data_IF_974942693150
#
_entry.id   IF_974942693150
#
_cell.length_a   1.000
_cell.length_b   1.000
_cell.length_c   1.000
_cell.angle_alpha   90.00
_cell.angle_beta   90.00
_cell.angle_gamma   90.00
#
_symmetry.space_group_name_H-M   'P 1'
#
loop_
_entity.id
_entity.type
_entity.pdbx_description
1 polymer ?
#
# COMPACT_ATOMS: atom_id res chain seq x y z
N UNK A 1 -5.73 -42.83 23.75
CA UNK A 1 -5.03 -43.91 23.27
C UNK A 1 -3.60 -43.05 23.23
N UNK A 2 -2.54 -43.06 23.57
CA UNK A 2 -1.03 -43.08 23.51
C UNK A 2 -0.58 -43.11 22.21
N UNK A 3 0.32 -42.11 21.59
CA UNK A 3 1.40 -41.11 21.84
C UNK A 3 2.36 -40.90 20.52
N UNK A 4 2.99 -39.82 20.81
CA UNK A 4 4.27 -39.30 20.13
C UNK A 4 4.34 -38.60 18.66
N UNK A 5 4.66 -37.20 18.86
CA UNK A 5 6.02 -36.28 19.18
C UNK A 5 6.92 -36.50 18.19
N UNK A 6 7.60 -35.33 17.56
CA UNK A 6 8.57 -34.96 16.63
C UNK A 6 8.47 -33.89 15.87
N UNK A 7 8.99 -33.02 15.48
CA UNK A 7 10.62 -31.79 16.35
C UNK A 7 10.43 -30.74 15.88
N UNK A 8 10.48 -29.95 17.06
CA UNK A 8 11.23 -28.62 17.03
C UNK A 8 12.67 -28.35 16.56
N UNK A 9 12.92 -27.31 15.71
CA UNK A 9 14.35 -27.11 15.80
C UNK A 9 14.10 -25.40 16.07
N UNK A 10 14.73 -25.27 17.12
CA UNK A 10 15.36 -23.87 17.94
C UNK A 10 16.50 -23.62 17.55
N UNK A 11 16.86 -22.79 16.61
CA UNK A 11 18.19 -22.08 16.46
C UNK A 11 17.98 -20.58 17.92
N UNK A 12 18.82 -21.01 18.86
CA UNK A 12 19.14 -19.81 19.77
C UNK A 12 20.89 -19.62 19.44
N UNK A 13 20.95 -18.17 19.14
CA UNK A 13 22.48 -17.63 19.48
C UNK A 13 22.32 -16.38 20.59
N UNK A 14 23.33 -16.26 21.38
CA UNK A 14 23.06 -15.37 22.67
C UNK A 14 24.20 -14.74 22.89
N UNK A 15 24.11 -13.69 22.30
CA UNK A 15 24.79 -12.36 23.83
C UNK A 15 26.45 -11.88 22.76
N UNK A 16 26.30 -11.09 22.62
CA UNK A 16 27.17 -10.08 23.02
C UNK A 16 27.12 -8.49 23.31
N UNK A 17 27.18 -7.98 24.43
CA UNK A 17 27.15 -6.49 24.85
C UNK A 17 28.24 -5.65 24.37
N UNK A 18 28.14 -4.54 24.03
CA UNK A 18 29.32 -3.90 23.86
C UNK A 18 28.86 -2.59 22.92
N UNK A 19 28.57 -1.21 23.95
CA UNK A 19 28.71 0.19 23.51
C UNK A 19 29.70 0.19 23.34
N UNK A 20 30.52 0.98 21.98
CA UNK A 20 31.37 2.09 21.85
C UNK A 20 31.11 3.04 20.67
N UNK A 21 31.02 4.36 20.96
CA UNK A 21 31.24 5.05 19.69
C UNK A 21 32.09 5.17 18.70
N UNK A 22 31.26 6.08 17.96
CA UNK A 22 31.82 6.58 16.13
C UNK A 22 33.31 6.71 16.49
N UNK A 23 33.94 6.50 14.98
CA UNK A 23 34.76 7.07 14.76
C UNK A 23 35.53 5.90 12.71
N UNK A 24 35.89 6.35 12.12
CA UNK A 24 36.33 6.34 10.96
C UNK A 24 36.97 4.82 10.65
N UNK A 25 37.22 4.56 9.55
CA UNK A 25 37.89 3.83 8.83
C UNK A 25 39.20 3.04 9.03
N UNK A 26 38.57 1.78 9.32
CA UNK A 26 39.58 0.76 8.56
C UNK A 26 38.69 -0.86 8.00
N UNK A 27 39.37 -0.82 6.56
CA UNK A 27 38.95 -2.07 5.76
C UNK A 27 39.54 -3.52 6.54
N UNK A 28 38.46 -4.13 7.00
CA UNK A 28 38.94 -5.64 7.67
C UNK A 28 38.33 -6.49 6.99
N UNK A 29 39.13 -7.13 6.10
CA UNK A 29 38.72 -8.89 5.88
C UNK A 29 38.17 -9.24 6.45
N UNK A 30 36.90 -10.14 6.43
CA UNK A 30 36.36 -11.22 6.87
C UNK A 30 35.38 -11.75 6.71
N UNK A 31 35.29 -13.21 6.40
CA UNK A 31 34.48 -14.17 6.94
C UNK A 31 33.43 -14.13 5.57
N UNK A 32 33.24 -15.20 4.35
CA UNK A 32 32.25 -15.51 3.76
C UNK A 32 30.55 -15.43 3.99
N UNK A 33 30.16 -14.09 4.09
CA UNK A 33 28.67 -13.91 4.43
C UNK A 33 28.02 -15.29 3.62
N UNK A 34 27.48 -15.67 4.72
CA UNK A 34 25.91 -16.49 4.12
C UNK A 34 25.00 -15.99 3.65
N UNK A 35 25.20 -15.37 2.01
CA UNK A 35 24.39 -14.97 1.57
C UNK A 35 22.82 -16.03 2.16
N UNK A 36 22.07 -14.87 2.87
CA UNK A 36 20.78 -15.17 3.12
C UNK A 36 20.17 -15.69 1.58
N UNK A 37 19.55 -16.92 1.60
CA UNK A 37 19.14 -17.72 0.13
C UNK A 37 17.62 -17.02 0.47
N UNK A 38 17.11 -17.02 -0.84
CA UNK A 38 15.82 -16.58 -0.66
C UNK A 38 15.17 -15.22 -0.21
N UNK A 39 14.45 -14.68 -0.68
CA UNK A 39 12.68 -13.39 -0.34
C UNK A 39 12.05 -13.22 -1.17
N UNK A 40 10.95 -12.84 -0.34
CA UNK A 40 9.99 -11.94 -1.45
C UNK A 40 10.26 -11.74 -2.61
N UNK A 41 9.75 -12.37 -3.77
CA UNK A 41 8.90 -11.95 -5.24
C UNK A 41 7.76 -10.87 -5.60
N UNK A 42 8.05 -9.95 -6.14
CA UNK A 42 6.30 -9.41 -6.53
C UNK A 42 6.76 -9.73 -8.32
N UNK A 43 5.05 -10.18 -8.38
CA UNK A 43 4.67 -10.85 -10.08
C UNK A 43 3.53 -10.56 -10.12
N UNK A 44 3.62 -9.46 -11.35
CA UNK A 44 2.42 -8.41 -11.81
C UNK A 44 1.46 -9.85 -12.34
N UNK A 45 0.13 -10.11 -11.99
CA UNK A 45 -0.75 -11.14 -12.46
C UNK A 45 -1.30 -10.51 -13.42
N UNK A 46 -1.66 -11.15 -14.72
CA UNK A 46 -2.33 -10.97 -15.85
C UNK A 46 -4.16 -10.86 -15.18
N UNK A 47 -4.36 -9.28 -15.26
CA UNK A 47 -5.76 -8.77 -14.68
C UNK A 47 -6.46 -9.69 -15.45
N UNK A 48 -7.70 -10.13 -15.37
CA UNK A 48 -9.27 -10.61 -16.29
C UNK A 48 -9.99 -9.67 -16.56
N UNK A 49 -9.81 -8.65 -15.93
CA UNK A 49 -11.08 -7.43 -15.56
C UNK A 49 -10.93 -7.09 -16.92
N UNK A 50 -12.20 -6.31 -17.50
CA UNK A 50 -12.41 -5.66 -18.92
C UNK A 50 -11.83 -3.91 -18.87
N UNK A 51 -11.44 -3.51 -20.10
CA UNK A 51 -11.43 -1.93 -20.43
C UNK A 51 -12.46 -0.69 -19.63
N UNK A 52 -12.26 0.17 -18.64
CA UNK A 52 -13.60 1.25 -17.97
C UNK A 52 -14.15 -0.23 -16.37
N UNK A 53 -13.46 -1.24 -16.07
CA UNK A 53 -13.76 -1.92 -14.59
C UNK A 53 -13.13 -1.03 -13.98
N UNK A 54 -13.83 -0.64 -12.75
CA UNK A 54 -12.88 -0.04 -11.77
C UNK A 54 -13.44 -1.11 -10.41
N UNK A 55 -12.29 -1.39 -9.69
CA UNK A 55 -12.23 -1.78 -8.04
C UNK A 55 -13.04 -1.83 -7.28
N UNK A 56 -13.96 -2.56 -6.82
CA UNK A 56 -15.16 -2.47 -5.91
C UNK A 56 -14.87 -3.22 -4.67
N UNK A 57 -13.80 -3.94 -4.21
CA UNK A 57 -14.02 -5.22 -3.80
C UNK A 57 -12.83 -6.31 -3.52
N UNK A 58 -11.79 -6.80 -2.79
CA UNK A 58 -11.63 -8.15 -2.70
C UNK A 58 -11.14 -8.48 -1.62
N UNK A 59 -11.38 -10.01 -1.38
CA UNK A 59 -10.85 -10.81 -0.08
C UNK A 59 -10.98 -12.44 -0.25
N UNK A 60 -10.90 -13.50 0.55
CA UNK A 60 -10.67 -14.26 0.17
C UNK A 60 -11.85 -15.26 1.02
N UNK A 61 -12.52 -16.14 -0.26
CA UNK A 61 -13.85 -16.80 -0.19
C UNK A 61 -13.90 -17.61 1.12
N UNK A 62 -14.90 -18.61 0.93
CA UNK A 62 -14.88 -19.35 2.05
C UNK A 62 -13.99 -20.82 1.70
N UNK A 63 -14.02 -20.81 0.36
CA UNK A 63 -12.63 -21.54 -0.37
C UNK A 63 -11.44 -21.77 -0.36
N UNK A 64 -10.72 -19.95 0.25
CA UNK A 64 -9.41 -19.73 0.20
C UNK A 64 -9.62 -19.11 -0.58
N UNK A 65 -10.47 -18.91 -2.13
CA UNK A 65 -9.82 -18.58 -3.47
C UNK A 65 -9.79 -17.00 -3.35
N UNK A 66 -8.74 -16.01 -3.68
CA UNK A 66 -8.88 -14.85 -3.94
C UNK A 66 -10.22 -14.15 -4.79
N UNK A 67 -10.82 -13.72 -4.55
CA UNK A 67 -11.99 -12.92 -5.47
C UNK A 67 -11.70 -11.63 -5.31
N UNK A 68 -12.55 -10.76 -6.50
CA UNK A 68 -11.83 -9.58 -6.61
C UNK A 68 -13.45 -9.42 -7.52
N UNK A 69 -14.20 -7.65 -6.81
CA UNK A 69 -15.25 -7.49 -7.43
C UNK A 69 -14.63 -5.84 -8.06
N UNK A 70 -15.20 -6.32 -9.27
CA UNK A 70 -15.20 -4.94 -10.45
C UNK A 70 -16.76 -4.05 -9.98
N UNK A 71 -16.51 -3.10 -10.76
CA UNK A 71 -17.75 -2.12 -11.25
C UNK A 71 -17.40 -1.55 -12.76
N UNK A 72 -18.68 -1.49 -13.34
CA UNK A 72 -18.62 -0.48 -14.65
C UNK A 72 -19.93 -0.27 -14.86
N UNK A 73 -20.18 0.12 -15.93
CA UNK A 73 -21.23 1.12 -16.54
C UNK A 73 -22.17 0.78 -18.17
N UNK A 74 -22.48 0.03 -18.06
CA UNK A 74 -23.14 -0.16 -19.73
C UNK A 74 -23.13 0.89 -20.70
N UNK A 75 -23.35 0.75 -22.07
CA UNK A 75 -23.37 1.80 -22.62
C UNK A 75 -24.84 2.31 -22.78
N UNK A 76 -25.85 1.75 -21.72
CA UNK A 76 -27.78 2.11 -21.31
C UNK A 76 -27.44 2.83 -20.22
N UNK A 77 -26.18 3.33 -19.26
CA UNK A 77 -25.88 3.80 -18.43
C UNK A 77 -26.31 3.15 -17.09
N UNK A 78 -26.56 1.50 -17.02
CA UNK A 78 -26.89 0.55 -16.29
C UNK A 78 -25.54 0.62 -15.26
N UNK A 79 -25.77 0.04 -13.86
CA UNK A 79 -24.49 -0.24 -13.45
C UNK A 79 -24.79 -1.76 -14.01
N UNK A 80 -22.64 -2.59 -14.05
CA UNK A 80 -22.31 -3.76 -14.26
C UNK A 80 -21.50 -4.02 -13.01
N UNK A 81 -21.66 -5.53 -12.67
CA UNK A 81 -20.95 -5.98 -11.44
C UNK A 81 -20.26 -7.37 -11.69
N UNK A 82 -18.98 -7.05 -11.70
CA UNK A 82 -18.41 -8.48 -11.73
C UNK A 82 -17.45 -9.04 -10.69
N UNK A 83 -17.66 -10.16 -10.54
CA UNK A 83 -16.69 -11.03 -9.33
C UNK A 83 -15.62 -11.78 -10.01
N UNK A 84 -14.37 -11.99 -9.79
CA UNK A 84 -13.46 -12.81 -10.53
C UNK A 84 -12.85 -13.45 -9.32
N UNK A 85 -13.15 -14.43 -9.39
CA UNK A 85 -12.47 -15.96 -8.35
C UNK A 85 -11.13 -16.44 -9.31
N UNK A 86 -9.94 -16.29 -8.59
CA UNK A 86 -8.73 -16.95 -9.13
C UNK A 86 -8.46 -18.11 -9.06
N UNK A 87 -8.70 -19.10 -9.88
CA UNK A 87 -8.67 -20.36 -9.26
C UNK A 87 -7.27 -21.33 -9.65
N UNK A 88 -5.99 -19.97 -10.04
CA UNK A 88 -4.72 -21.40 -10.03
C UNK A 88 -4.12 -21.16 -11.24
N UNK A 89 -2.72 -21.01 -11.25
CA UNK A 89 -2.30 -20.82 -12.54
C UNK A 89 -2.37 -19.94 -13.47
N UNK A 90 -2.68 -18.51 -13.17
CA UNK A 90 -3.22 -17.65 -14.21
C UNK A 90 -4.88 -17.74 -14.63
N UNK A 91 -5.53 -18.05 -14.02
CA UNK A 91 -6.78 -18.83 -14.50
C UNK A 91 -7.80 -17.59 -13.62
N UNK A 92 -8.75 -17.34 -14.30
CA UNK A 92 -9.91 -17.02 -13.69
C UNK A 92 -11.07 -16.90 -14.04
N UNK A 93 -12.01 -17.41 -12.82
CA UNK A 93 -13.56 -17.46 -13.13
C UNK A 93 -14.44 -16.25 -13.21
N UNK A 94 -15.04 -15.58 -14.13
CA UNK A 94 -15.89 -14.65 -14.40
C UNK A 94 -17.51 -15.02 -13.65
N UNK A 95 -18.40 -13.86 -12.86
CA UNK A 95 -19.54 -14.14 -12.75
C UNK A 95 -19.95 -12.86 -12.63
N UNK A 96 -21.48 -13.14 -12.71
CA UNK A 96 -22.02 -11.33 -13.17
C UNK A 96 -22.81 -11.20 -11.76
N UNK A 97 -22.48 -9.97 -11.38
CA UNK A 97 -23.29 -10.12 -9.80
C UNK A 97 -24.71 -9.21 -10.45
N UNK A 98 -25.51 -10.08 -10.72
CA UNK A 98 -26.75 -9.15 -10.75
C UNK A 98 -27.21 -9.00 -9.18
N UNK A 99 -27.72 -9.31 -8.20
CA UNK A 99 -28.13 -8.85 -7.21
C UNK A 99 -27.29 -7.47 -6.95
N UNK A 100 -25.93 -6.87 -6.65
CA UNK A 100 -25.34 -5.83 -6.95
C UNK A 100 -25.94 -5.04 -7.81
N UNK A 101 -26.00 -5.11 -9.01
CA UNK A 101 -26.87 -4.40 -10.24
C UNK A 101 -27.75 -4.08 -9.59
N UNK A 102 -29.07 -5.15 -9.35
CA UNK A 102 -30.52 -4.62 -8.97
C UNK A 102 -30.16 -3.15 -7.91
N UNK A 103 -29.43 -4.02 -6.74
CA UNK A 103 -29.18 -2.61 -5.73
C UNK A 103 -29.04 -1.45 -6.28
N UNK A 104 -27.65 -1.09 -7.07
CA UNK A 104 -27.36 0.22 -7.75
C UNK A 104 -28.31 0.33 -8.73
N UNK A 105 -29.26 -0.20 -9.33
CA UNK A 105 -29.73 0.69 -10.75
C UNK A 105 -29.17 1.73 -11.68
N UNK A 106 -29.63 2.76 -11.83
CA UNK A 106 -29.38 3.83 -12.77
C UNK A 106 -29.05 5.11 -12.04
N UNK A 107 -29.20 5.14 -10.48
CA UNK A 107 -29.58 6.34 -9.91
C UNK A 107 -28.37 6.10 -8.35
N UNK A 108 -27.83 5.21 -8.35
CA UNK A 108 -26.61 4.82 -7.48
C UNK A 108 -25.65 4.39 -8.00
N UNK A 109 -24.62 4.86 -6.89
CA UNK A 109 -23.07 3.93 -7.18
C UNK A 109 -22.93 3.33 -6.17
N UNK A 110 -21.68 2.06 -6.62
CA UNK A 110 -21.28 1.34 -5.67
C UNK A 110 -20.24 2.51 -5.07
N UNK A 111 -20.09 2.76 -3.48
CA UNK A 111 -18.82 3.18 -3.06
C UNK A 111 -17.59 2.31 -2.23
N UNK A 112 -17.88 1.22 -1.82
CA UNK A 112 -17.14 0.03 -1.31
C UNK A 112 -17.99 -1.60 -1.61
N UNK A 113 -17.31 -2.70 -1.26
CA UNK A 113 -17.97 -4.03 -1.49
C UNK A 113 -16.50 -4.45 -0.53
N UNK A 114 -17.06 -5.15 0.47
CA UNK A 114 -16.27 -5.91 1.34
C UNK A 114 -16.98 -7.51 2.12
N UNK A 115 -16.16 -8.46 2.07
CA UNK A 115 -16.93 -9.78 2.90
C UNK A 115 -16.62 -9.50 4.32
N UNK A 116 -17.50 -9.45 5.52
CA UNK A 116 -17.08 -8.97 6.46
C UNK A 116 -17.08 -10.10 7.27
N UNK A 117 -16.31 -10.12 8.40
CA UNK A 117 -15.72 -11.58 9.17
C UNK A 117 -16.57 -12.44 9.27
N UNK A 118 -18.46 -12.15 9.25
CA UNK A 118 -19.32 -13.18 9.86
C UNK A 118 -19.75 -13.63 8.22
N UNK A 119 -18.55 -13.77 7.45
CA UNK A 119 -18.84 -14.45 5.98
C UNK A 119 -19.62 -13.95 4.81
N UNK A 120 -20.47 -12.66 5.11
CA UNK A 120 -21.59 -12.23 4.23
C UNK A 120 -20.32 -11.06 3.37
N UNK A 121 -21.32 -10.33 2.36
CA UNK A 121 -20.96 -9.53 1.35
C UNK A 121 -22.01 -8.36 1.96
N UNK A 122 -20.66 -7.43 2.09
CA UNK A 122 -21.62 -5.89 2.08
C UNK A 122 -21.28 -4.74 1.00
N UNK A 123 -22.02 -4.43 0.62
CA UNK A 123 -22.24 -3.67 -0.46
C UNK A 123 -23.00 -2.10 0.07
N UNK A 124 -21.97 -0.92 0.12
CA UNK A 124 -22.43 0.12 0.61
C UNK A 124 -22.65 1.34 -0.78
N UNK A 125 -23.10 1.85 -0.80
CA UNK A 125 -24.09 2.77 -2.25
C UNK A 125 -24.09 4.08 -1.74
N UNK A 126 -24.06 4.83 -2.62
CA UNK A 126 -24.54 6.69 -2.55
C UNK A 126 -25.18 6.68 -4.18
N UNK A 127 -26.30 7.38 -3.49
CA UNK A 127 -27.32 7.72 -5.08
C UNK A 127 -26.95 9.28 -5.27
N UNK A 128 -26.59 8.85 -6.63
CA UNK A 128 -26.47 10.12 -7.54
C UNK A 128 -27.11 11.29 -7.23
N UNK A 129 -26.45 12.37 -7.35
CA UNK A 129 -27.09 13.62 -7.04
C UNK A 129 -27.40 13.76 -8.36
N UNK A 130 -28.65 14.86 -8.75
CA UNK A 130 -28.83 15.24 -9.50
C UNK A 130 -28.01 16.66 -10.39
N UNK A 131 -26.91 16.97 -9.67
CA UNK A 131 -26.17 18.30 -9.63
C UNK A 131 -24.75 17.95 -10.24
N UNK A 132 -24.02 16.56 -10.39
CA UNK A 132 -23.05 15.47 -10.75
C UNK A 132 -22.82 16.33 -11.57
N UNK A 133 -23.63 16.59 -12.98
CA UNK A 133 -23.24 17.27 -14.37
C UNK A 133 -22.30 18.02 -14.70
N UNK A 134 -22.11 18.92 -13.60
CA UNK A 134 -21.46 19.89 -13.47
C UNK A 134 -20.43 20.62 -12.52
N UNK A 135 -19.55 19.75 -12.29
CA UNK A 135 -18.16 20.06 -11.71
C UNK A 135 -17.41 20.90 -12.61
N UNK A 136 -17.37 22.57 -13.42
CA UNK A 136 -16.63 23.20 -13.50
C UNK A 136 -15.92 22.95 -12.39
N UNK A 137 -14.15 23.52 -12.64
CA UNK A 137 -13.62 23.70 -11.54
C UNK A 137 -13.47 24.87 -11.39
N UNK A 138 -13.96 25.27 -10.41
CA UNK A 138 -13.98 26.73 -9.86
C UNK A 138 -13.31 27.03 -8.74
N UNK A 139 -11.98 27.90 -9.21
CA UNK A 139 -11.27 28.05 -8.48
C UNK A 139 -11.88 28.86 -8.10
N UNK A 140 -12.34 28.97 -6.29
CA UNK A 140 -12.82 29.46 -5.17
C UNK A 140 -11.78 30.00 -4.23
N UNK A 141 -11.24 31.01 -4.57
CA UNK A 141 -10.23 32.08 -3.72
C UNK A 141 -10.83 32.59 -3.32
N UNK A 142 -11.60 32.29 -1.70
CA UNK A 142 -12.31 32.77 -0.74
C UNK A 142 -12.68 31.68 0.00
N UNK A 143 -12.77 32.15 1.46
CA UNK A 143 -13.29 30.93 2.47
C UNK A 143 -14.58 31.25 2.22
N UNK A 144 -15.55 30.59 1.70
CA UNK A 144 -17.19 30.41 1.50
C UNK A 144 -17.35 29.15 3.22
N UNK A 145 -18.06 29.65 3.68
CA UNK A 145 -18.61 28.66 4.81
C UNK A 145 -19.07 27.60 4.34
N UNK A 146 -18.91 26.18 4.04
CA UNK A 146 -19.32 24.76 3.82
C UNK A 146 -20.48 24.81 4.61
N UNK A 147 -21.59 24.70 3.82
CA UNK A 147 -22.80 24.14 3.94
C UNK A 147 -22.94 22.79 4.35
N UNK A 148 -23.55 22.41 5.48
CA UNK A 148 -23.49 21.35 6.01
C UNK A 148 -24.47 20.46 5.24
N UNK A 149 -25.66 21.06 4.50
CA UNK A 149 -26.49 20.43 3.47
C UNK A 149 -26.24 19.74 1.84
N UNK A 150 -24.84 20.19 2.23
CA UNK A 150 -24.33 20.04 0.48
C UNK A 150 -23.34 18.82 0.66
N UNK A 151 -23.59 18.05 2.28
CA UNK A 151 -22.34 16.66 2.53
C UNK A 151 -23.79 16.20 2.90
N UNK A 152 -24.70 16.31 3.13
CA UNK A 152 -26.03 15.35 3.51
C UNK A 152 -26.11 14.04 1.87
N UNK A 153 -25.73 12.93 1.91
CA UNK A 153 -26.05 12.17 0.59
C UNK A 153 -26.93 10.99 1.30
N UNK A 154 -27.55 10.67 0.22
CA UNK A 154 -28.40 9.34 0.51
C UNK A 154 -27.71 7.73 -0.11
N UNK A 155 -27.15 7.37 1.44
CA UNK A 155 -26.30 6.37 1.93
C UNK A 155 -26.93 5.29 1.67
N UNK A 156 -26.79 3.86 1.32
CA UNK A 156 -27.40 2.74 1.39
C UNK A 156 -26.01 1.77 2.21
N UNK A 157 -26.66 0.65 3.35
CA UNK A 157 -25.87 -0.76 3.55
C UNK A 157 -26.76 -1.79 2.86
N UNK A 158 -25.88 -2.57 2.16
CA UNK A 158 -26.56 -4.20 1.87
C UNK A 158 -25.90 -4.82 2.68
N UNK A 159 -26.09 -6.13 3.15
CA UNK A 159 -25.85 -7.19 3.80
C UNK A 159 -26.67 -8.28 2.99
N UNK A 160 -25.66 -9.11 2.12
CA UNK A 160 -26.27 -10.30 1.20
C UNK A 160 -25.37 -11.38 1.85
N UNK A 161 -25.78 -12.36 1.76
CA UNK A 161 -25.65 -13.31 2.33
C UNK A 161 -25.45 -14.71 1.51
N UNK A 162 -25.01 -14.53 0.45
CA UNK A 162 -24.71 -15.50 -1.00
C UNK A 162 -26.07 -16.17 -1.92
N UNK A 163 -27.48 -16.18 -1.23
CA UNK A 163 -28.60 -16.49 -1.46
C UNK A 163 -30.02 -15.56 -0.93
N UNK A 164 -30.62 -15.72 -2.04
CA UNK A 164 -31.83 -14.67 -1.37
C UNK A 164 -31.27 -13.08 -1.79
N UNK A 165 -32.57 -12.45 -1.48
CA UNK A 165 -32.35 -11.16 -1.38
C UNK A 165 -31.40 -10.67 -0.53
N UNK A 166 -30.69 -9.55 -0.56
CA UNK A 166 -30.06 -8.71 0.13
C UNK A 166 -31.01 -7.87 1.61
N UNK A 167 -30.43 -7.70 2.80
CA UNK A 167 -30.76 -7.55 3.59
C UNK A 167 -30.19 -5.38 3.55
N UNK A 168 -31.29 -5.03 3.74
CA UNK A 168 -30.62 -3.22 4.05
C UNK A 168 -30.36 -3.05 5.80
N UNK A 169 -29.32 -2.85 5.94
CA UNK A 169 -28.94 -2.32 7.61
C UNK A 169 -29.01 -0.88 7.32
N UNK A 170 -29.53 -0.51 8.64
CA UNK A 170 -29.99 1.19 8.94
C UNK A 170 -28.68 1.80 10.14
N UNK A 171 -27.27 1.69 10.00
CA UNK A 171 -26.63 2.91 10.53
C UNK A 171 -27.04 3.95 10.70
N UNK A 172 -26.82 4.50 12.41
CA UNK A 172 -27.46 6.20 12.64
C UNK A 172 -26.48 7.06 11.83
N UNK A 173 -25.40 7.06 11.89
CA UNK A 173 -24.55 7.66 10.90
C UNK A 173 -24.87 7.77 9.32
N UNK A 174 -25.55 7.01 8.70
CA UNK A 174 -25.84 6.87 7.56
C UNK A 174 -27.40 7.73 7.17
N UNK A 175 -28.04 7.79 8.04
CA UNK A 175 -29.06 8.33 8.32
C UNK A 175 -28.89 10.06 8.46
N UNK A 176 -29.81 10.90 7.37
CA UNK A 176 -30.09 12.50 7.66
C UNK A 176 -29.37 12.69 8.78
N UNK A 177 -29.93 12.69 9.89
CA UNK A 177 -29.74 13.47 10.73
C UNK A 177 -28.28 12.52 11.87
N UNK A 178 -28.19 11.36 11.74
CA UNK A 178 -26.51 11.42 11.87
C UNK A 178 -25.70 11.51 11.24
N UNK A 179 -25.67 12.65 9.59
CA UNK A 179 -25.03 13.08 9.36
C UNK A 179 -25.18 14.97 9.73
N UNK A 180 -26.16 14.89 9.82
CA UNK A 180 -26.11 16.58 10.63
C UNK A 180 -25.24 16.51 11.61
N UNK A 181 -25.54 15.66 12.53
CA UNK A 181 -24.69 15.84 13.79
C UNK A 181 -23.37 15.47 13.93
N UNK A 182 -22.95 14.93 13.29
CA UNK A 182 -21.67 14.94 12.80
C UNK A 182 -20.48 15.80 11.91
N UNK A 183 -21.45 16.62 10.95
CA UNK A 183 -20.44 17.65 10.00
C UNK A 183 -20.50 16.75 8.73
N UNK A 184 -20.86 15.91 8.28
CA UNK A 184 -21.35 14.88 7.63
C UNK A 184 -20.50 13.55 7.69
N UNK A 185 -20.75 12.82 6.50
CA UNK A 185 -20.21 11.61 6.11
C UNK A 185 -19.64 10.85 5.13
N UNK A 186 -18.02 10.55 5.29
CA UNK A 186 -17.07 9.70 4.15
C UNK A 186 -16.56 8.78 5.11
N UNK A 187 -16.65 8.06 3.86
CA UNK A 187 -16.69 6.22 4.77
C UNK A 187 -14.77 6.37 4.92
N UNK A 188 -14.21 7.00 5.13
CA UNK A 188 -12.72 6.52 4.96
C UNK A 188 -12.32 4.96 5.46
N UNK A 189 -13.04 4.76 6.74
CA UNK A 189 -12.67 2.88 6.70
C UNK A 189 -14.55 2.37 6.66
N UNK A 190 -14.14 1.33 6.18
CA UNK A 190 -15.51 0.07 6.52
C UNK A 190 -14.99 -1.25 6.86
N UNK A 191 -15.77 -1.98 7.79
CA UNK A 191 -15.23 -2.99 8.10
C UNK A 191 -16.76 -3.81 8.91
N UNK A 192 -16.36 -5.26 9.12
CA UNK A 192 -18.12 -5.55 9.66
C UNK A 192 -16.81 -7.14 10.83
N UNK A 193 -17.40 -6.64 12.35
CA UNK A 193 -17.13 -7.59 12.94
C UNK A 193 -17.49 -9.03 12.89
N UNK A 194 -16.81 -9.72 13.73
CA UNK A 194 -17.70 -11.59 13.52
C UNK A 194 -19.43 -11.57 13.62
N UNK A 195 -19.93 -10.82 15.00
CA UNK A 195 -21.23 -10.51 14.87
C UNK A 195 -21.98 -10.15 14.00
N UNK A 196 -21.31 -9.57 12.46
CA UNK A 196 -22.31 -8.67 11.68
C UNK A 196 -22.08 -7.25 12.23
N UNK A 197 -21.92 -6.72 12.81
CA UNK A 197 -21.67 -5.35 13.03
C UNK A 197 -21.33 -4.53 11.99
N UNK A 198 -21.45 -3.48 11.29
CA UNK A 198 -20.41 -2.78 11.01
C UNK A 198 -19.99 -1.24 11.85
N UNK A 199 -18.70 -1.16 10.80
CA UNK A 199 -17.69 -0.07 11.70
C UNK A 199 -17.46 0.72 10.82
N UNK A 200 -17.36 2.02 11.06
CA UNK A 200 -17.36 2.90 9.99
C UNK A 200 -16.28 4.18 10.73
N UNK A 201 -15.28 4.52 9.67
CA UNK A 201 -14.57 5.85 9.83
C UNK A 201 -15.45 6.69 9.27
N UNK A 202 -16.24 7.73 9.68
CA UNK A 202 -16.77 9.10 9.10
C UNK A 202 -15.56 10.39 8.97
N UNK A 203 -16.19 11.34 9.04
CA UNK A 203 -15.13 12.57 9.81
C UNK A 203 -14.77 12.65 10.88
N UNK A 204 -13.34 12.49 11.00
CA UNK A 204 -12.53 12.27 12.23
C UNK A 204 -11.36 12.21 12.48
N UNK A 205 -11.31 10.81 13.73
CA UNK A 205 -9.98 10.71 14.12
C UNK A 205 -10.73 9.60 14.96
N UNK A 206 -11.90 8.91 14.72
CA UNK A 206 -12.19 7.60 15.54
C UNK A 206 -13.54 6.53 14.51
N UNK A 207 -13.11 5.15 15.36
CA UNK A 207 -14.00 4.11 14.34
C UNK A 207 -15.12 4.34 15.37
N UNK A 208 -16.11 4.05 14.61
CA UNK A 208 -17.33 3.81 15.45
C UNK A 208 -18.13 2.19 15.06
N UNK A 209 -18.33 1.40 15.61
CA UNK A 209 -19.52 0.11 15.37
C UNK A 209 -20.91 0.16 15.96
N UNK A 210 -21.83 -0.30 15.13
CA UNK A 210 -23.56 -0.23 14.91
C UNK A 210 -23.81 -1.97 15.32
N UNK A 211 -24.28 -2.13 16.11
CA UNK A 211 -25.37 -2.84 15.91
C UNK A 211 -25.61 -2.46 15.09
N UNK A 212 -26.09 -4.21 14.35
CA UNK A 212 -26.55 -4.36 12.95
C UNK A 212 -28.35 -4.52 13.19
N UNK A 213 -29.09 -4.78 13.62
CA UNK A 213 -30.29 -5.39 13.94
C UNK A 213 -30.93 -3.81 14.12
N UNK A 214 -30.57 -3.02 15.04
CA UNK A 214 -31.01 -1.65 15.78
C UNK A 214 -30.38 -0.28 15.06
N UNK A 215 -29.10 -0.30 14.35
CA UNK A 215 -28.60 0.94 13.64
C UNK A 215 -27.91 1.83 14.80
N UNK A 216 -27.77 1.38 15.69
CA UNK A 216 -27.36 2.00 16.91
C UNK A 216 -25.63 2.31 17.29
N UNK A 217 -25.16 2.89 17.25
CA UNK A 217 -23.66 3.18 17.76
C UNK A 217 -23.80 2.28 19.69
N UNK A 218 -23.00 1.27 19.22
CA UNK A 218 -22.57 1.01 20.25
C UNK A 218 -20.95 1.42 21.13
N UNK A 219 -19.94 1.17 20.32
CA UNK A 219 -18.79 1.48 20.68
C UNK A 219 -18.26 2.68 19.60
N UNK A 220 -16.63 3.44 20.25
CA UNK A 220 -16.64 4.45 19.62
C UNK A 220 -14.64 4.29 19.67
N UNK A 221 -13.83 4.28 19.02
CA UNK A 221 -12.44 4.12 18.97
C UNK A 221 -11.46 4.96 18.79
N UNK A 222 -10.49 5.84 19.05
CA UNK A 222 -9.73 6.36 18.79
C UNK A 222 -9.14 5.88 18.13
N UNK A 223 -8.53 6.79 16.66
CA UNK A 223 -7.58 6.00 15.79
C UNK A 223 -7.22 7.41 14.61
N UNK A 224 -6.03 7.16 14.45
CA UNK A 224 -5.61 8.09 13.41
C UNK A 224 -6.43 8.36 12.74
N UNK A 225 -6.60 9.59 12.05
CA UNK A 225 -7.57 10.27 11.08
C UNK A 225 -7.37 9.99 9.37
N UNK A 226 -7.73 8.77 9.24
CA UNK A 226 -7.53 7.98 8.25
C UNK A 226 -8.38 8.84 6.88
N UNK A 227 -7.38 9.60 5.98
CA UNK A 227 -8.03 10.77 5.00
C UNK A 227 -7.91 9.90 3.42
N UNK A 228 -7.49 8.83 3.52
CA UNK A 228 -7.50 8.76 1.99
C UNK A 228 -7.84 7.00 1.78
N UNK A 229 -8.14 6.36 0.88
CA UNK A 229 -8.28 4.21 0.85
C UNK A 229 -6.85 3.96 0.72
N UNK A 230 -5.76 4.54 0.49
CA UNK A 230 -4.41 3.89 0.45
C UNK A 230 -3.90 3.49 1.72
N UNK A 231 -4.24 4.64 2.63
CA UNK A 231 -3.67 4.66 4.51
C UNK A 231 -4.79 4.49 5.00
N UNK A 232 -5.43 3.16 5.09
CA UNK A 232 -6.27 2.42 6.21
C UNK A 232 -5.83 2.18 7.50
N UNK A 233 -5.00 2.11 7.65
CA UNK A 233 -4.04 1.46 8.71
C UNK A 233 -5.28 1.14 9.94
N UNK A 234 -6.13 0.48 9.41
CA UNK A 234 -7.31 -0.02 10.46
C UNK A 234 -7.79 -1.40 9.80
N UNK A 235 -7.71 -2.70 10.70
CA UNK A 235 -8.56 -3.58 9.86
C UNK A 235 -9.16 -4.76 11.47
N UNK A 236 -10.13 -5.29 10.66
CA UNK A 236 -10.66 -5.98 11.84
C UNK A 236 -10.72 -7.34 11.67
N UNK A 237 -10.13 -8.26 12.18
CA UNK A 237 -9.57 -9.83 12.36
C UNK A 237 -10.26 -10.49 13.73
N UNK A 238 -12.05 -11.52 13.14
CA UNK A 238 -12.58 -11.51 14.35
C UNK A 238 -13.25 -10.63 14.73
N UNK A 239 -13.16 -10.48 16.28
CA UNK A 239 -14.13 -9.85 16.91
C UNK A 239 -12.57 -8.40 17.53
N UNK A 240 -11.55 -7.77 17.20
CA UNK A 240 -10.24 -7.91 17.27
C UNK A 240 -9.97 -6.21 15.84
N UNK A 241 -10.74 -5.25 16.35
CA UNK A 241 -10.26 -4.31 15.91
C UNK A 241 -8.63 -3.45 15.90
N UNK A 242 -7.80 -3.41 15.17
CA UNK A 242 -6.98 -3.11 14.46
C UNK A 242 -6.47 -1.45 14.40
N UNK A 243 -5.89 -1.30 14.89
CA UNK A 243 -6.13 1.02 14.58
C UNK A 243 -4.84 1.36 14.64
N UNK A 244 -4.06 2.29 13.57
CA UNK A 244 -3.28 3.35 14.59
C UNK A 244 -3.87 4.31 15.26
N UNK A 245 -2.83 4.26 16.40
CA UNK A 245 -3.19 5.13 17.61
C UNK A 245 -3.22 6.64 17.12
N UNK A 246 -4.22 7.64 17.79
CA UNK A 246 -3.60 9.20 17.53
C UNK A 246 -2.07 9.67 17.91
N UNK A 247 -0.82 8.75 18.63
CA UNK A 247 -0.23 9.31 18.22
C UNK A 247 1.03 8.62 16.98
N UNK A 248 0.48 7.96 15.99
CA UNK A 248 1.16 7.84 14.94
C UNK A 248 2.31 6.89 15.64
N UNK A 249 2.17 5.93 16.70
CA UNK A 249 3.42 5.37 17.27
C UNK A 249 2.87 3.39 17.07
N UNK A 250 1.77 3.27 18.04
CA UNK A 250 1.36 1.76 18.24
C UNK A 250 0.17 1.90 17.66
N UNK A 251 -0.26 0.71 17.25
CA UNK A 251 -1.16 -0.23 16.59
C UNK A 251 -2.28 -0.83 18.05
N UNK A 252 -3.36 -0.09 17.79
CA UNK A 252 -4.00 -0.45 19.02
C UNK A 252 -5.08 -1.50 19.17
N UNK A 253 -5.61 -2.39 19.83
CA UNK A 253 -6.48 -3.30 19.88
C UNK A 253 -7.51 -3.15 20.47
N UNK A 254 -8.79 -2.99 19.97
CA UNK A 254 -10.15 -3.15 20.64
C UNK A 254 -10.76 -4.28 20.41
N UNK A 255 -11.28 -5.15 21.53
CA UNK A 255 -12.94 -5.83 21.39
C UNK A 255 -13.65 -5.24 21.16
N UNK A 256 -14.23 -5.53 20.11
CA UNK A 256 -15.51 -4.67 19.25
C UNK A 256 -16.63 -5.04 19.68
N UNK A 257 -16.78 -6.10 20.93
CA UNK A 257 -18.08 -6.85 21.61
C UNK A 257 -18.07 -6.12 22.84
N UNK A 258 -16.98 -5.37 23.46
CA UNK A 258 -17.18 -5.19 24.88
C UNK A 258 -16.50 -3.71 24.77
N UNK A 259 -16.27 -2.85 23.61
CA UNK A 259 -15.14 -1.14 23.55
C UNK A 259 -13.94 -1.81 24.64
N UNK A 260 -13.46 -2.75 24.70
CA UNK A 260 -12.31 -2.76 25.67
C UNK A 260 -11.15 -2.58 24.43
N UNK A 261 -9.81 -1.60 25.32
CA UNK A 261 -8.52 -2.05 25.06
C UNK A 261 -8.19 -3.32 25.02
N UNK A 262 -7.82 -3.84 24.15
CA UNK A 262 -7.36 -5.55 24.56
C UNK A 262 -5.31 -5.53 24.55
N UNK A 263 -4.77 -4.70 24.13
CA UNK A 263 -3.27 -4.35 23.45
C UNK A 263 -2.77 -3.43 22.68
N UNK A 264 -1.50 -3.34 22.22
CA UNK A 264 -1.25 -1.94 21.71
C UNK A 264 -0.02 -2.73 21.35
N UNK A 265 0.50 -2.46 19.98
CA UNK A 265 1.96 -3.38 19.59
C UNK A 265 2.33 -1.94 18.94
N UNK A 266 3.53 -1.93 18.96
CA UNK A 266 4.87 -1.22 18.73
C UNK A 266 5.15 -1.20 17.62
N UNK A 267 4.65 -0.10 16.72
CA UNK A 267 4.93 0.01 15.11
C UNK A 267 5.75 0.81 14.82
N UNK A 268 6.50 1.78 15.61
CA UNK A 268 7.83 2.23 15.16
C UNK A 268 7.24 3.39 14.40
N UNK A 269 8.22 4.49 13.92
CA UNK A 269 8.20 5.19 12.93
C UNK A 269 8.16 4.47 11.65
N UNK A 270 7.20 4.71 11.09
CA UNK A 270 7.02 3.84 9.52
C UNK A 270 5.83 4.50 8.73
N UNK A 271 6.15 4.37 7.50
CA UNK A 271 5.46 5.16 6.72
C UNK A 271 3.86 3.99 6.17
N UNK A 272 3.20 5.03 6.56
CA UNK A 272 1.43 4.76 6.67
C UNK A 272 1.31 3.91 5.45
N UNK A 273 -0.29 3.07 5.02
CA UNK A 273 -0.27 2.28 4.26
C UNK A 273 -1.49 1.16 5.04
N UNK A 274 -1.85 0.24 3.50
CA UNK A 274 -2.64 -0.75 4.22
C UNK A 274 -2.33 -1.70 4.90
N UNK A 275 -2.83 -1.82 6.19
CA UNK A 275 -2.91 -3.05 7.36
C UNK A 275 -3.81 -4.25 6.58
N UNK A 276 -3.03 -5.07 6.87
CA UNK A 276 -3.84 -6.63 7.21
C UNK A 276 -3.60 -7.22 8.21
N UNK A 277 -4.74 -7.22 9.32
CA UNK A 277 -4.76 -8.30 10.29
C UNK A 277 -4.77 -10.04 10.02
N UNK A 278 -4.17 -10.17 10.09
CA UNK A 278 -4.46 -12.06 9.33
C UNK A 278 -4.65 -12.55 10.40
N UNK A 279 -4.92 -12.19 11.34
CA UNK A 279 -5.35 -13.14 12.65
C UNK A 279 -4.06 -13.86 13.85
N UNK A 280 -4.01 -14.48 14.39
CA UNK A 280 -3.98 -14.93 15.09
C UNK A 280 -2.56 -14.28 15.76
N UNK A 281 -2.55 -13.23 16.13
CA UNK A 281 -1.84 -11.86 16.60
C UNK A 281 -0.71 -11.57 15.42
N UNK A 282 -0.80 -11.61 14.32
CA UNK A 282 0.04 -11.83 13.02
C UNK A 282 -0.88 -10.21 12.19
N UNK A 283 0.28 -9.53 12.81
CA UNK A 283 -0.07 -8.08 11.51
C UNK A 283 0.73 -7.91 10.55
N UNK A 284 0.26 -7.30 9.17
CA UNK A 284 1.32 -6.89 7.60
C UNK A 284 1.09 -5.22 7.56
N UNK A 285 1.85 -4.92 7.67
CA UNK A 285 1.79 -3.40 6.48
C UNK A 285 2.26 -3.04 5.50
N UNK A 286 1.35 -2.67 4.46
CA UNK A 286 2.10 -2.78 2.83
C UNK A 286 1.90 -1.31 2.48
N UNK A 287 3.27 -0.54 2.14
CA UNK A 287 3.47 0.41 1.84
C UNK A 287 4.66 1.09 0.28
N UNK A 288 4.90 1.88 0.33
CA UNK A 288 5.32 2.13 -0.50
C UNK A 288 6.76 1.98 -0.03
N UNK A 289 7.40 1.61 1.26
CA UNK A 289 8.86 0.79 1.21
C UNK A 289 9.17 -0.35 1.65
N UNK A 290 8.19 -0.69 1.66
CA UNK A 290 7.49 -2.82 1.03
C UNK A 290 6.41 -3.70 2.17
N UNK A 291 6.40 -4.88 2.58
CA UNK A 291 6.00 -5.74 3.44
C UNK A 291 6.56 -5.25 4.72
N UNK A 292 6.11 -5.25 5.62
CA UNK A 292 6.16 -5.39 7.34
C UNK A 292 5.47 -6.23 7.95
N UNK A 293 6.16 -7.03 8.45
CA UNK A 293 5.30 -8.26 9.41
C UNK A 293 5.59 -7.57 10.79
N UNK A 294 4.39 -7.27 11.43
CA UNK A 294 4.42 -7.24 13.23
C UNK A 294 3.46 -8.51 13.88
N UNK A 295 4.11 -9.15 15.29
CA UNK A 295 3.78 -9.87 16.32
C UNK A 295 2.71 -9.06 17.59
N UNK A 296 1.86 -9.77 18.34
CA UNK A 296 1.18 -9.29 19.14
C UNK A 296 2.41 -9.09 20.83
N UNK A 297 2.92 -9.95 20.28
CA UNK A 297 4.36 -10.05 21.50
C UNK A 297 5.24 -8.66 21.62
N UNK A 298 5.58 -7.64 20.11
CA UNK A 298 5.66 -6.59 20.23
C UNK A 298 7.47 -7.33 19.35
N UNK A 299 7.99 -8.51 19.61
CA UNK A 299 8.98 -8.81 18.72
C UNK A 299 8.72 -8.93 17.40
N UNK A 300 10.08 -7.95 16.53
CA UNK A 300 10.16 -7.98 14.93
C UNK A 300 9.04 -6.85 14.76
N UNK A 301 9.17 -5.79 13.91
CA UNK A 301 9.80 -5.26 12.63
C UNK A 301 10.33 -6.19 11.81
N UNK A 302 9.97 -6.75 11.13
CA UNK A 302 10.62 -7.34 9.43
C UNK A 302 9.98 -7.05 8.09
N UNK A 303 10.82 -6.14 7.57
CA UNK A 303 10.72 -5.61 6.49
C UNK A 303 10.90 -6.98 5.23
N UNK A 304 10.22 -7.81 5.14
CA UNK A 304 10.14 -9.20 3.90
C UNK A 304 10.38 -9.04 3.08
N UNK A 305 9.66 -7.47 2.16
CA UNK A 305 9.63 -7.07 0.58
C UNK A 305 10.28 -6.09 0.47
N UNK A 306 10.97 -5.44 -0.23
CA UNK A 306 11.64 -3.86 -0.64
C UNK A 306 10.85 -3.35 -1.89
N UNK A 307 9.72 -2.79 -1.78
CA UNK A 307 8.67 -2.20 -2.47
C UNK A 307 9.78 -1.30 -3.54
N UNK A 308 11.33 -0.90 -3.13
CA UNK A 308 11.98 -0.67 -4.06
C UNK A 308 12.24 -1.34 -5.35
N UNK A 309 12.05 -2.70 -5.17
CA UNK A 309 12.13 -3.69 -6.43
C UNK A 309 11.00 -4.01 -7.52
N UNK A 310 9.91 -3.26 -7.13
CA UNK A 310 8.45 -3.71 -7.97
C UNK A 310 7.67 -1.93 -7.93
N UNK A 311 6.87 -2.73 -8.56
CA UNK A 311 5.40 -1.54 -9.11
C UNK A 311 4.88 -0.95 -7.68
N UNK A 312 4.76 -1.92 -6.58
CA UNK A 312 4.58 -1.49 -5.09
C UNK A 312 5.06 0.06 -4.52
N UNK A 313 6.58 0.23 -5.04
CA UNK A 313 7.43 0.95 -4.87
C UNK A 313 6.30 3.01 -5.54
N UNK A 314 5.65 2.69 -6.63
CA UNK A 314 5.37 3.31 -7.32
C UNK A 314 4.20 4.10 -6.78
N UNK A 315 2.78 3.45 -5.43
CA UNK A 315 1.95 3.58 -4.90
C UNK A 315 2.70 5.34 -4.02
N UNK A 316 3.83 5.30 -3.87
CA UNK A 316 4.58 7.00 -3.86
C UNK A 316 4.23 7.79 -4.93
N UNK A 317 3.74 7.68 -5.85
CA UNK A 317 3.60 8.89 -6.64
C UNK A 317 2.48 8.80 -7.57
N UNK A 318 2.11 7.54 -8.01
CA UNK A 318 0.92 7.15 -9.19
C UNK A 318 0.47 6.13 -8.97
N UNK A 319 0.60 5.49 -8.25
CA UNK A 319 -0.69 4.30 -8.05
C UNK A 319 -1.03 4.27 -6.54
N UNK A 320 -2.80 4.14 -7.01
CA UNK A 320 -3.80 4.56 -5.52
C UNK A 320 -3.77 2.65 -4.97
N UNK A 321 -3.29 2.22 -3.60
CA UNK A 321 -3.35 1.31 -2.88
C UNK A 321 -4.34 0.81 -2.92
N UNK A 322 -5.69 0.18 -3.60
CA UNK A 322 -6.83 -0.24 -3.11
C UNK A 322 -6.74 -0.97 -1.93
N UNK A 323 -5.97 -2.25 -2.12
CA UNK A 323 -6.52 -3.27 -0.68
C UNK A 323 -4.96 -4.24 -1.23
N UNK A 324 -4.72 -4.50 0.37
CA UNK A 324 -3.38 -5.22 0.89
C UNK A 324 -4.35 -6.65 1.62
N UNK A 325 -3.80 -8.10 1.27
CA UNK A 325 -4.42 -9.21 1.33
C UNK A 325 -3.41 -10.19 1.99
N UNK A 326 -3.13 -10.76 2.90
CA UNK A 326 -2.54 -12.30 3.21
C UNK A 326 -3.24 -13.35 3.30
N UNK A 327 -2.40 -14.42 1.97
CA UNK A 327 -3.01 -15.38 2.25
C UNK A 327 -2.68 -16.64 3.22
N UNK A 328 -3.05 -17.49 3.04
CA UNK A 328 -2.34 -18.85 3.90
C UNK A 328 -1.20 -19.18 3.76
N UNK A 329 -0.61 -19.04 3.28
CA UNK A 329 0.81 -19.86 2.70
C UNK A 329 1.82 -18.57 3.11
N UNK A 330 1.79 -17.47 3.70
CA UNK A 330 2.47 -16.49 3.69
C UNK A 330 3.03 -15.89 2.75
N UNK A 331 1.92 -16.06 1.29
CA UNK A 331 1.62 -14.83 0.04
C UNK A 331 1.01 -13.89 0.15
N UNK A 332 0.73 -12.80 -0.92
CA UNK A 332 -0.04 -11.96 -0.34
C UNK A 332 -0.19 -11.35 -1.75
N UNK A 333 -1.48 -10.19 -2.18
CA UNK A 333 -2.05 -10.15 -3.03
C UNK A 333 -2.21 -8.28 -2.64
N UNK A 334 -1.53 -7.78 -3.75
CA UNK A 334 -1.98 -6.21 -3.36
C UNK A 334 -2.63 -5.59 -5.03
N UNK A 335 -3.43 -4.97 -5.05
CA UNK A 335 -4.59 -4.54 -5.75
C UNK A 335 -3.75 -2.80 -5.96
N UNK A 336 -3.96 -2.46 -7.40
CA UNK A 336 -3.58 -0.86 -7.35
C UNK A 336 -4.44 -0.35 -8.64
N UNK A 337 -4.66 0.82 -8.64
CA UNK A 337 -5.29 1.74 -9.47
C UNK A 337 -4.05 2.61 -9.95
N UNK A 338 -3.82 2.70 -11.42
CA UNK A 338 -3.01 3.59 -11.75
C UNK A 338 -3.81 5.23 -12.40
N UNK A 339 -3.31 6.08 -11.41
CA UNK A 339 -4.05 7.61 -11.13
C UNK A 339 -4.44 8.15 -12.29
N UNK A 340 -3.18 8.05 -13.62
CA UNK A 340 -3.86 8.75 -14.65
C UNK A 340 -4.38 7.66 -15.35
N UNK A 341 -3.91 6.39 -15.71
CA UNK A 341 -5.02 5.51 -16.48
C UNK A 341 -5.88 4.94 -16.69
N UNK A 342 -6.63 5.15 -14.75
CA UNK A 342 -7.51 4.42 -14.59
C UNK A 342 -7.43 2.62 -14.24
N UNK A 343 -6.37 2.22 -15.12
CA UNK A 343 -6.10 1.23 -15.08
C UNK A 343 -5.88 0.25 -13.56
N UNK A 344 -6.68 -0.78 -13.22
CA UNK A 344 -6.58 -1.99 -12.67
C UNK A 344 -5.62 -2.87 -12.51
N UNK A 345 -4.83 -3.43 -11.49
CA UNK A 345 -3.83 -3.97 -11.57
C UNK A 345 -3.69 -4.84 -10.36
N UNK A 346 -2.92 -6.24 -10.16
CA UNK A 346 -2.77 -6.75 -9.17
C UNK A 346 -1.03 -7.67 -9.26
N UNK A 347 -1.03 -7.62 -7.64
CA UNK A 347 0.17 -8.20 -7.91
C UNK A 347 0.06 -9.30 -6.60
N UNK A 348 1.03 -10.38 -7.12
CA UNK A 348 1.16 -11.36 -6.24
C UNK A 348 2.78 -11.64 -5.10
N UNK A 349 2.93 -11.67 -4.45
CA UNK A 349 4.15 -11.77 -3.19
C UNK A 349 4.31 -12.98 -2.74
N UNK A 350 5.76 -13.59 -3.11
CA UNK A 350 5.63 -14.80 -2.74
C UNK A 350 7.52 -14.83 -2.43
N UNK A 351 7.24 -16.12 -1.27
CA UNK A 351 8.73 -16.61 -0.87
C UNK A 351 9.01 -17.29 -2.14
N UNK A 352 10.65 -16.69 -2.28
CA UNK A 352 11.05 -17.28 -3.60
C UNK A 352 12.65 -18.03 -2.88
N UNK A 353 12.85 -18.72 -2.58
CA UNK A 353 14.33 -19.61 -2.04
C UNK A 353 15.26 -19.52 -2.87
N UNK A 354 15.21 -19.17 -4.33
CA UNK A 354 16.44 -19.60 -5.36
C UNK A 354 16.42 -18.12 -5.37
N UNK A 355 16.20 -17.39 -4.99
CA UNK A 355 16.56 -15.56 -5.43
C UNK A 355 17.81 -15.33 -4.47
N UNK A 356 18.74 -15.63 -5.24
CA UNK A 356 20.00 -14.39 -4.77
C UNK A 356 20.43 -12.95 -4.77
N UNK A 357 20.08 -12.66 -3.56
CA UNK A 357 20.59 -10.64 -3.99
C UNK A 357 22.18 -11.01 -3.86
N UNK A 358 22.91 -11.89 -4.82
CA UNK A 358 24.07 -11.44 -5.38
C UNK A 358 24.82 -10.56 -6.03
N UNK A 359 24.84 -9.38 -5.02
CA UNK A 359 25.28 -8.22 -5.98
C UNK A 359 26.88 -8.46 -6.65
N UNK A 360 26.13 -7.81 -8.08
CA UNK A 360 27.62 -8.47 -8.73
C UNK A 360 28.31 -7.41 -9.67
N UNK A 361 27.49 -6.53 -9.60
CA UNK A 361 27.93 -4.86 -9.91
C UNK A 361 27.40 -3.78 -9.22
N UNK A 362 28.25 -3.20 -9.16
CA UNK A 362 28.05 -1.22 -8.50
C UNK A 362 27.54 -0.10 -9.24
N UNK A 363 26.98 0.22 -9.55
CA UNK A 363 26.76 1.79 -10.17
C UNK A 363 26.20 2.87 -9.79
N UNK A 364 26.99 4.42 -9.53
CA UNK A 364 26.73 5.41 -8.99
C UNK A 364 26.00 6.52 -9.82
N UNK A 365 25.30 7.13 -9.41
CA UNK A 365 24.82 8.03 -10.02
C UNK A 365 24.44 9.22 -8.75
N UNK A 366 24.87 10.30 -10.39
CA UNK A 366 24.75 11.48 -8.90
C UNK A 366 24.01 12.84 -9.39
N UNK A 367 23.92 13.85 -9.01
CA UNK A 367 22.84 15.16 -9.33
C UNK A 367 23.35 16.02 -8.35
N UNK A 368 22.97 17.83 -9.33
CA UNK A 368 23.37 18.35 -8.03
C UNK A 368 22.12 18.78 -7.40
N UNK A 369 20.66 18.01 -7.69
CA UNK A 369 19.46 18.54 -6.85
C UNK A 369 18.72 17.05 -6.87
N UNK A 370 18.49 16.90 -5.59
CA UNK A 370 17.08 15.61 -5.54
C UNK A 370 16.30 15.52 -6.61
N UNK A 371 16.14 14.80 -7.11
CA UNK A 371 15.17 14.02 -8.33
C UNK A 371 14.51 12.74 -8.36
N UNK A 372 12.97 12.59 -7.40
CA UNK A 372 12.26 11.89 -7.52
C UNK A 372 12.23 11.13 -8.69
N UNK A 373 12.02 11.66 -9.88
CA UNK A 373 12.52 11.21 -11.51
C UNK A 373 13.55 9.96 -11.67
N UNK A 374 14.44 10.46 -10.76
CA UNK A 374 15.91 9.82 -11.13
C UNK A 374 15.94 8.24 -9.98
N UNK A 375 15.16 8.58 -8.49
CA UNK A 375 14.99 7.76 -7.55
C UNK A 375 13.98 6.44 -8.74
N UNK A 376 13.16 6.99 -8.96
CA UNK A 376 11.94 5.81 -9.70
C UNK A 376 12.64 5.00 -10.99
N UNK A 377 13.71 6.00 -12.04
CA UNK A 377 14.58 5.44 -12.65
C UNK A 377 15.48 4.23 -12.46
N UNK A 378 16.30 5.02 -11.22
CA UNK A 378 16.80 4.08 -10.64
C UNK A 378 16.43 2.67 -9.89
N UNK A 379 15.40 2.42 -9.07
CA UNK A 379 14.17 1.80 -8.61
C UNK A 379 13.58 0.67 -9.68
N UNK A 380 13.62 1.18 -11.43
CA UNK A 380 12.98 0.47 -12.51
C UNK A 380 14.86 -0.34 -12.69
N UNK A 381 15.64 0.17 -12.84
CA UNK A 381 16.63 -0.43 -13.29
C UNK A 381 17.43 -1.70 -12.44
N UNK A 382 17.18 -1.22 -11.38
CA UNK A 382 17.73 -2.87 -9.99
C UNK A 382 16.81 -4.05 -10.33
N UNK A 383 15.11 -3.38 -10.25
CA UNK A 383 14.71 -3.95 -10.86
C UNK A 383 14.51 -5.21 -12.15
N UNK A 384 14.74 -4.62 -13.23
CA UNK A 384 15.42 -5.33 -14.31
C UNK A 384 16.86 -5.82 -14.51
N UNK A 385 17.48 -5.54 -13.45
CA UNK A 385 18.62 -5.57 -13.07
C UNK A 385 19.58 -5.99 -11.57
N UNK A 386 18.56 -7.29 -11.23
CA UNK A 386 18.96 -7.12 -10.00
C UNK A 386 20.54 -8.12 -9.14
N UNK A 387 21.27 -8.04 -10.03
CA UNK A 387 22.66 -8.37 -9.97
C UNK A 387 23.35 -6.74 -9.94
N UNK A 388 22.48 -5.64 -10.17
CA UNK A 388 23.08 -4.79 -10.30
C UNK A 388 22.76 -3.27 -8.73
N UNK A 389 23.63 -3.06 -7.88
CA UNK A 389 23.04 -2.36 -7.07
C UNK A 389 23.50 -0.94 -7.64
N UNK A 390 22.63 0.57 -7.66
CA UNK A 390 22.62 1.56 -7.93
C UNK A 390 22.77 1.99 -6.65
N UNK A 391 23.69 3.24 -6.33
CA UNK A 391 23.92 4.51 -5.36
C UNK A 391 23.44 5.62 -6.30
N UNK A 392 22.80 6.16 -5.71
CA UNK A 392 22.29 7.44 -5.93
C UNK A 392 22.54 8.56 -5.07
N UNK A 393 23.12 9.32 -5.31
CA UNK A 393 24.00 10.54 -4.78
C UNK A 393 23.48 12.11 -5.03
N UNK A 394 22.66 12.71 -3.93
CA UNK A 394 22.89 14.46 -4.45
C UNK A 394 23.33 14.95 -3.41
N UNK A 395 23.42 16.58 -3.91
CA UNK A 395 24.38 17.52 -3.14
C UNK A 395 22.86 18.21 -2.57
N UNK A 396 21.71 18.57 -2.60
CA UNK A 396 20.77 19.42 -2.37
C UNK A 396 19.85 18.35 -2.46
N UNK A 397 19.23 18.04 -1.33
CA UNK A 397 17.65 17.37 -1.27
C UNK A 397 16.70 18.27 -1.12
N UNK A 398 14.95 18.13 -1.75
CA UNK A 398 13.84 18.58 -2.15
C UNK A 398 13.67 20.15 -0.92
N UNK A 399 14.11 19.82 0.32
CA UNK A 399 13.57 20.93 1.28
C UNK A 399 14.88 22.39 0.43
N UNK A 400 15.56 22.61 0.39
CA UNK A 400 16.62 22.89 -0.42
C UNK A 400 17.88 22.88 0.90
N UNK A 401 18.22 22.43 1.43
CA UNK A 401 18.80 22.27 2.34
C UNK A 401 20.32 21.40 1.45
N UNK A 402 21.40 22.27 1.60
CA UNK A 402 22.68 21.89 0.74
C UNK A 402 23.27 23.12 -0.21
N UNK A 403 24.58 22.89 -0.33
CA UNK A 403 25.24 24.26 -0.80
C UNK A 403 25.73 23.58 -2.27
N UNK A 404 24.53 24.38 -3.34
CA UNK A 404 25.11 23.98 -4.66
C UNK A 404 26.21 24.44 -5.27
N UNK A 405 27.48 25.32 -4.42
CA UNK A 405 28.93 25.83 -5.15
C UNK A 405 30.19 24.83 -4.29
N UNK A 406 29.41 24.46 -3.19
CA UNK A 406 30.27 23.98 -2.94
C UNK A 406 30.11 22.60 -2.70
N UNK A 407 29.26 21.97 -3.55
CA UNK A 407 28.68 20.75 -3.81
C UNK A 407 29.59 20.35 -5.25
N UNK A 408 29.75 21.07 -6.27
CA UNK A 408 30.12 21.12 -7.49
C UNK A 408 31.87 21.07 -7.49
N UNK A 409 32.68 22.24 -6.50
CA UNK A 409 33.94 21.86 -6.08
C UNK A 409 34.05 20.71 -5.85
N UNK A 410 33.37 20.23 -4.76
CA UNK A 410 33.63 18.50 -4.56
C UNK A 410 33.53 17.80 -5.17
N UNK A 411 32.51 17.48 -6.36
CA UNK A 411 32.09 16.69 -7.43
C UNK A 411 33.90 17.12 -8.29
N UNK A 412 34.16 18.70 -8.78
CA UNK A 412 35.38 18.78 -9.79
C UNK A 412 36.32 18.06 -8.88
N UNK A 413 36.71 18.07 -7.92
CA UNK A 413 37.57 17.03 -7.04
C UNK A 413 37.98 15.95 -7.31
N UNK A 414 36.57 15.18 -6.67
CA UNK A 414 36.71 13.61 -7.01
C UNK A 414 36.69 13.18 -9.02
N UNK A 415 36.07 13.93 -9.65
CA UNK A 415 36.31 13.83 -11.49
C UNK A 415 38.22 13.92 -11.66
N UNK A 416 38.49 15.31 -11.22
CA UNK A 416 39.69 15.29 -11.24
C UNK A 416 40.49 13.91 -10.85
N UNK A 417 40.34 13.32 -9.47
CA UNK A 417 41.14 12.30 -8.80
C UNK A 417 40.59 10.59 -9.42
N UNK A 418 39.67 11.17 -10.78
CA UNK A 418 39.06 10.04 -11.16
C UNK A 418 38.30 8.95 -10.35
N UNK A 419 37.84 9.27 -9.20
CA UNK A 419 36.45 8.87 -8.13
C UNK A 419 35.33 9.65 -8.42
N UNK A 420 34.94 9.83 -9.55
CA UNK A 420 33.53 10.62 -9.82
C UNK A 420 32.61 9.33 -10.27
N UNK A 421 31.22 9.45 -10.33
CA UNK A 421 30.25 8.62 -10.64
C UNK A 421 30.36 7.81 -11.92
N UNK A 422 29.78 7.11 -11.96
CA UNK A 422 29.37 6.27 -12.80
C UNK A 422 28.43 6.85 -14.44
N UNK A 423 27.49 7.57 -13.75
CA UNK A 423 26.67 8.82 -14.29
C UNK A 423 26.18 10.21 -13.67
N UNK A 424 26.57 10.86 -14.52
CA UNK A 424 26.01 12.08 -13.79
C UNK A 424 25.51 13.10 -14.73
N UNK A 425 24.41 13.28 -13.57
CA UNK A 425 23.31 14.22 -14.00
C UNK A 425 23.95 15.49 -14.33
N UNK A 426 23.87 16.71 -15.46
CA UNK A 426 24.38 17.80 -15.82
C UNK A 426 22.80 18.85 -15.26
N UNK A 427 22.10 18.85 -14.22
CA UNK A 427 21.37 19.87 -13.48
C UNK A 427 21.80 20.81 -13.04
N UNK A 428 21.33 21.74 -13.85
CA UNK A 428 22.47 23.19 -13.28
C UNK A 428 24.25 23.26 -13.36
N UNK A 429 24.86 22.13 -13.25
CA UNK A 429 26.06 21.84 -13.71
C UNK A 429 26.69 22.66 -15.53
N UNK A 430 27.57 23.41 -15.53
CA UNK A 430 27.94 23.92 -16.90
C UNK A 430 28.20 22.91 -17.84
N UNK A 431 27.46 22.47 -18.98
CA UNK A 431 27.34 21.47 -19.52
C UNK A 431 28.67 21.42 -19.83
N UNK A 432 28.77 22.59 -20.95
CA UNK A 432 30.41 22.41 -22.18
C UNK A 432 31.38 22.25 -21.44
N UNK A 433 31.41 22.73 -19.49
CA UNK A 433 33.15 22.31 -19.33
C UNK A 433 33.13 21.19 -18.72
N UNK A 434 32.09 20.03 -18.63
CA UNK A 434 32.34 18.75 -18.19
C UNK A 434 32.15 17.92 -19.00
N UNK A 435 31.33 18.24 -20.34
CA UNK A 435 31.20 17.50 -21.59
C UNK A 435 32.97 17.64 -22.07
N UNK A 436 33.68 18.51 -22.19
CA UNK A 436 34.74 18.63 -22.87
C UNK A 436 36.04 17.87 -21.73
N UNK A 437 35.47 17.78 -20.08
CA UNK A 437 36.75 16.71 -19.38
C UNK A 437 36.10 15.33 -19.42
N UNK A 438 35.01 14.94 -19.80
CA UNK A 438 34.55 13.64 -19.53
C UNK A 438 34.87 13.02 -21.28
N UNK A 439 35.00 13.60 -22.32
CA UNK A 439 35.76 13.61 -23.68
C UNK A 439 37.68 13.14 -23.82
N UNK A 440 37.78 14.34 -22.92
CA UNK A 440 39.32 13.72 -22.66
C UNK A 440 39.67 12.51 -21.94
N UNK A 441 38.85 12.02 -20.78
CA UNK A 441 39.34 11.00 -19.98
C UNK A 441 38.53 9.90 -20.86
N UNK A 442 37.68 9.77 -21.49
CA UNK A 442 37.72 8.55 -22.80
C UNK A 442 38.47 8.45 -23.77
N UNK A 443 38.99 9.18 -24.01
CA UNK A 443 40.33 9.34 -25.22
C UNK A 443 41.58 8.64 -25.00
N UNK A 444 41.90 9.05 -23.28
CA UNK A 444 42.89 8.86 -22.45
C UNK A 444 42.55 6.91 -22.01
N UNK A 445 41.80 6.23 -22.13
CA UNK A 445 41.31 5.13 -22.23
C UNK A 445 41.06 4.37 -23.40
N UNK A 446 40.92 4.56 -24.51
CA UNK A 446 40.86 3.74 -25.74
C UNK A 446 42.23 3.89 -26.62
N UNK A 447 42.83 2.46 -26.29
CA UNK A 447 43.81 1.86 -27.41
C UNK A 447 43.22 2.12 -28.78
N UNK A 448 43.62 3.40 -29.72
CA UNK A 448 43.61 3.32 -31.04
C UNK A 448 43.95 2.62 -31.81
N UNK A 449 43.73 1.08 -31.43
CA UNK A 449 44.04 -0.02 -32.75
C UNK A 449 43.43 -1.36 -32.13
N UNK A 450 41.74 -0.97 -32.78
CA UNK A 450 41.17 -2.07 -33.22
C UNK A 450 40.07 -0.99 -33.48
N UNK A 451 39.14 -1.28 -34.85
CA UNK A 451 38.16 -0.87 -34.92
C UNK A 451 38.25 0.66 -36.38
N UNK A 452 39.18 -0.37 -37.63
CA UNK A 452 38.66 0.38 -38.94
C UNK A 452 38.85 -0.82 -39.83
N UNK A 453 37.43 -1.68 -39.42
CA UNK A 453 36.82 -1.99 -40.68
C UNK A 453 35.09 -2.87 -39.96
#
# INVERSE_FOLDING_TARGET
MNLKKGICFLLAGALGTGTILSGCSQKDTTEDAVSAKGGYIEEEMEAPWQEGEYYMGSFFNQEGNLEVYTGGTSDSGTAQVFSYTYTGGGNWDQQEESWAETLLGTDSTADKLIQGEDQNLYLMTVKNSQEDSQSEETESSESEEVNIDDLIQEWHLYRYAGEGEAQELYPECLSEEGQREAGGFFPYYFGVNQEGDPAFMGMGSEIAIYDKDTGKEQYTFPSYMIMNSSDTMADISGNILAVLGNEDQDLVLYDTQTGEETGAIDFGDQDRGQLCAAGEGKYYLANSKGIFVYKEDGSIVEQIYDAGRGVMGETASSLIFNHFLAGENEDFYALYTDYETQKLSICYYYYNGSVTSEVKNELSVYSLYESRMIEDAVRKYEREHPETEVTYEYAVESDGSGNPEDAIDTLNTQLLNKEGPDILLLDDLPVDSYIESFLYTINQGVDQRKYLK
#
